data_IF_347480683673
#
_entry.id   IF_347480683673
#
_cell.length_a   1.000
_cell.length_b   1.000
_cell.length_c   1.000
_cell.angle_alpha   90.00
_cell.angle_beta   90.00
_cell.angle_gamma   90.00
#
_symmetry.space_group_name_H-M   'P 1'
#
loop_
_entity.id
_entity.type
_entity.pdbx_description
1 polymer ?
#
# COMPACT_ATOMS: atom_id res chain seq x y z
N UNK A 1 12.89 1.07 1.87
CA UNK A 1 12.27 1.51 0.63
C UNK A 1 11.77 2.98 1.04
N UNK A 2 11.74 4.38 1.11
CA UNK A 2 11.32 5.59 1.48
C UNK A 2 10.71 6.07 0.36
N UNK A 3 10.08 5.90 -0.65
CA UNK A 3 9.61 6.59 -1.70
C UNK A 3 8.13 7.02 -1.05
N UNK A 4 8.52 8.35 -1.51
CA UNK A 4 7.12 9.65 -1.13
C UNK A 4 6.09 9.35 -2.30
N UNK A 5 4.40 9.67 -1.97
CA UNK A 5 3.67 9.64 -2.68
C UNK A 5 4.18 10.44 -4.32
N UNK A 6 3.86 9.29 -5.25
CA UNK A 6 4.18 10.52 -6.76
C UNK A 6 3.40 9.57 -7.64
N UNK A 7 3.13 10.12 -8.51
CA UNK A 7 1.98 9.96 -9.73
C UNK A 7 2.57 10.36 -11.02
N UNK A 8 3.15 9.70 -12.38
CA UNK A 8 3.39 10.62 -13.34
C UNK A 8 3.60 9.49 -14.53
N UNK A 9 4.27 9.99 -15.47
CA UNK A 9 5.19 9.50 -16.60
C UNK A 9 6.70 8.79 -16.54
N UNK A 10 7.05 8.12 -16.35
CA UNK A 10 8.41 7.67 -16.39
C UNK A 10 9.52 7.34 -17.84
N UNK A 11 10.58 8.19 -17.79
CA UNK A 11 11.09 7.66 -19.19
C UNK A 11 12.42 6.18 -18.41
N UNK A 12 12.95 5.64 -19.44
CA UNK A 12 14.07 4.67 -18.88
C UNK A 12 15.13 5.38 -20.08
N UNK A 13 16.26 6.33 -19.57
CA UNK A 13 17.06 6.54 -20.50
C UNK A 13 18.27 5.82 -20.16
N UNK A 14 19.03 5.08 -21.18
CA UNK A 14 20.37 4.44 -21.52
C UNK A 14 21.37 5.16 -21.37
N UNK A 15 22.66 5.43 -20.99
CA UNK A 15 23.81 6.17 -21.45
C UNK A 15 24.61 4.86 -21.38
N UNK A 16 25.63 5.19 -22.65
CA UNK A 16 26.97 4.47 -22.75
C UNK A 16 28.29 5.28 -23.36
N UNK A 17 29.56 4.61 -23.13
CA UNK A 17 30.93 5.16 -23.58
C UNK A 17 30.94 4.32 -24.95
N UNK A 18 30.34 4.81 -26.35
CA UNK A 18 31.00 4.67 -27.32
C UNK A 18 32.27 5.07 -28.43
N UNK A 19 32.92 4.65 -28.53
CA UNK A 19 34.32 5.47 -29.05
C UNK A 19 34.19 6.42 -28.20
N UNK A 20 34.38 6.71 -27.20
CA UNK A 20 34.72 7.86 -26.34
C UNK A 20 33.74 8.80 -26.61
N UNK A 21 32.54 8.59 -26.98
CA UNK A 21 31.36 9.61 -27.43
C UNK A 21 30.17 9.37 -26.33
N UNK A 22 29.94 10.00 -25.63
CA UNK A 22 28.39 9.50 -24.64
C UNK A 22 27.68 9.29 -25.60
N UNK A 23 26.75 8.45 -25.69
CA UNK A 23 25.59 8.15 -26.13
C UNK A 23 24.34 7.82 -25.49
N UNK A 24 23.33 8.58 -25.64
CA UNK A 24 21.76 8.87 -24.91
C UNK A 24 20.81 7.65 -25.52
N UNK A 25 20.04 7.00 -25.35
CA UNK A 25 19.27 6.46 -25.81
C UNK A 25 18.24 6.10 -24.77
N UNK A 26 17.12 7.07 -24.97
CA UNK A 26 15.26 6.16 -24.42
C UNK A 26 14.97 5.05 -25.12
N UNK A 27 14.44 4.48 -24.24
CA UNK A 27 13.83 2.89 -24.00
C UNK A 27 12.58 3.26 -24.52
N UNK A 28 12.28 2.47 -26.10
CA UNK A 28 10.57 2.56 -26.20
C UNK A 28 9.94 1.46 -25.45
N UNK A 29 8.92 2.02 -25.04
CA UNK A 29 7.86 0.71 -24.39
C UNK A 29 6.86 0.42 -25.10
N UNK A 30 6.74 -0.88 -24.89
CA UNK A 30 5.63 -1.65 -25.10
C UNK A 30 4.40 -2.31 -23.92
N UNK A 31 3.37 -2.08 -24.02
CA UNK A 31 2.35 -2.34 -23.84
C UNK A 31 1.67 -4.19 -24.00
N UNK A 32 1.77 -4.76 -23.34
CA UNK A 32 0.61 -6.07 -23.70
C UNK A 32 -1.07 -5.70 -23.69
N UNK A 33 -1.42 -6.55 -24.08
CA UNK A 33 -3.01 -6.36 -24.54
C UNK A 33 -2.94 -7.83 -23.89
N UNK A 34 -3.25 -8.01 -22.65
CA UNK A 34 -4.27 -9.43 -22.12
C UNK A 34 -5.58 -9.61 -22.10
N UNK A 35 -5.75 -10.17 -23.48
CA UNK A 35 -7.17 -10.31 -23.60
C UNK A 35 -8.00 -11.85 -23.00
N UNK A 36 -7.52 -12.47 -22.39
CA UNK A 36 -7.89 -13.61 -22.19
C UNK A 36 -6.73 -14.26 -20.18
N UNK A 37 -7.18 -15.19 -19.38
CA UNK A 37 -6.76 -15.85 -18.48
C UNK A 37 -5.46 -17.11 -18.71
N UNK A 38 -6.07 -17.32 -20.14
CA UNK A 38 -4.41 -18.36 -20.55
C UNK A 38 -3.95 -17.59 -21.64
N UNK A 39 -2.29 -17.89 -21.30
CA UNK A 39 -1.46 -17.39 -22.33
C UNK A 39 -1.36 -18.50 -23.74
N UNK A 40 -2.12 -19.34 -23.00
CA UNK A 40 -1.66 -20.66 -24.58
C UNK A 40 -2.80 -20.48 -25.51
N UNK A 41 -3.86 -20.32 -25.34
CA UNK A 41 -5.55 -19.90 -26.02
C UNK A 41 -5.89 -18.88 -26.92
N UNK A 42 -4.67 -17.56 -26.95
CA UNK A 42 -4.61 -16.70 -27.54
C UNK A 42 -3.31 -15.99 -28.10
N UNK A 43 -3.16 -15.75 -29.29
CA UNK A 43 -1.58 -14.94 -29.59
C UNK A 43 -1.48 -13.75 -28.64
N UNK A 44 -1.23 -13.02 -27.70
CA UNK A 44 -0.76 -12.54 -26.75
C UNK A 44 -0.16 -11.09 -27.82
N UNK A 45 -0.86 -10.05 -27.73
CA UNK A 45 -0.87 -8.89 -28.88
C UNK A 45 -0.13 -7.33 -27.94
N UNK A 46 1.23 -7.22 -28.42
CA UNK A 46 1.63 -6.48 -28.03
C UNK A 46 1.64 -4.75 -28.96
N UNK A 47 1.13 -3.63 -28.34
CA UNK A 47 1.45 -2.43 -28.88
C UNK A 47 2.19 -1.50 -28.20
N UNK A 48 2.71 -0.49 -29.17
CA UNK A 48 3.95 0.02 -28.96
C UNK A 48 3.44 1.14 -27.86
N UNK A 49 4.00 1.92 -27.08
CA UNK A 49 3.44 2.77 -26.61
C UNK A 49 4.74 4.05 -25.71
N UNK A 50 4.23 5.71 -25.98
CA UNK A 50 5.25 6.54 -25.71
C UNK A 50 5.53 6.98 -24.67
N UNK A 51 4.35 6.86 -23.88
CA UNK A 51 4.17 6.77 -21.91
C UNK A 51 3.95 5.62 -21.23
N UNK A 52 4.73 5.25 -20.04
CA UNK A 52 4.37 4.38 -18.83
C UNK A 52 3.89 5.51 -17.78
N UNK A 53 3.01 5.54 -17.16
CA UNK A 53 2.83 5.97 -15.65
C UNK A 53 3.08 4.82 -14.84
N UNK A 54 3.90 5.65 -13.76
CA UNK A 54 4.49 4.94 -12.55
C UNK A 54 3.66 5.88 -11.42
N UNK A 55 3.09 4.93 -10.61
CA UNK A 55 2.39 5.47 -8.99
C UNK A 55 3.03 4.78 -8.54
N UNK A 56 3.12 5.84 -7.28
CA UNK A 56 4.05 4.73 -6.05
C UNK A 56 3.05 5.71 -4.82
N UNK A 57 2.50 4.36 -4.27
CA UNK A 57 1.85 4.72 -2.49
C UNK A 57 3.12 4.95 -1.94
N UNK A 58 2.89 6.04 -0.22
CA UNK A 58 3.38 5.82 0.63
C UNK A 58 2.98 5.01 2.08
N UNK A 59 1.55 4.95 1.94
CA UNK A 59 1.04 4.10 3.04
C UNK A 59 0.75 2.36 2.91
N UNK A 60 1.79 2.21 2.06
CA UNK A 60 1.95 0.76 2.15
C UNK A 60 3.42 0.42 1.75
N UNK A 61 3.78 -0.13 2.60
CA UNK A 61 4.94 -0.83 2.96
C UNK A 61 5.28 -2.55 2.19
N UNK A 62 6.24 -2.46 2.14
CA UNK A 62 6.70 -3.90 1.72
C UNK A 62 6.62 -5.00 2.92
N UNK A 63 5.92 -5.83 2.39
CA UNK A 63 5.35 -6.89 3.55
C UNK A 63 7.17 -7.58 4.06
N UNK A 64 8.30 -7.75 2.89
CA UNK A 64 9.12 -8.29 3.31
C UNK A 64 10.05 -7.74 2.41
N UNK A 65 11.83 -7.64 2.22
CA UNK A 65 12.49 -6.97 1.72
C UNK A 65 13.68 -8.22 2.24
N UNK A 66 14.15 -8.58 1.00
CA UNK A 66 15.39 -9.42 1.27
C UNK A 66 16.35 -8.95 0.79
N UNK A 67 17.33 -9.35 1.56
CA UNK A 67 18.61 -8.53 1.40
C UNK A 67 19.26 -9.65 1.93
N UNK A 68 20.99 -10.17 1.35
CA UNK A 68 22.08 -10.77 2.38
C UNK A 68 22.64 -10.23 2.95
N UNK A 69 22.95 -10.23 4.27
CA UNK A 69 23.65 -9.80 5.22
C UNK A 69 24.71 -8.81 4.86
N UNK A 70 25.55 -9.15 3.95
CA UNK A 70 26.76 -8.52 3.29
C UNK A 70 26.50 -7.90 1.88
N UNK A 71 26.62 -6.76 1.81
CA UNK A 71 26.55 -6.64 0.32
C UNK A 71 28.40 -6.60 -0.34
N UNK A 72 28.63 -7.56 -0.62
CA UNK A 72 29.74 -7.75 -0.91
C UNK A 72 29.85 -8.72 -2.87
N UNK A 73 30.76 -8.30 -3.57
CA UNK A 73 31.12 -9.75 -4.53
C UNK A 73 31.24 -11.25 -3.60
N UNK A 74 30.43 -12.04 -3.66
CA UNK A 74 31.04 -13.30 -3.21
C UNK A 74 31.88 -14.18 -4.47
N UNK A 75 32.39 -14.99 -3.70
CA UNK A 75 33.13 -15.63 -4.10
C UNK A 75 33.44 -17.41 -3.79
N UNK A 76 33.73 -18.10 -4.68
CA UNK A 76 33.27 -19.74 -4.10
C UNK A 76 34.05 -20.37 -5.65
N UNK A 77 35.16 -21.53 -5.25
CA UNK A 77 35.75 -22.49 -6.05
C UNK A 77 34.59 -23.49 -6.07
N UNK A 78 34.87 -23.80 -7.64
CA UNK A 78 33.73 -25.16 -8.21
C UNK A 78 33.71 -25.96 -7.22
N UNK A 79 32.70 -27.13 -7.73
CA UNK A 79 32.59 -28.25 -6.29
C UNK A 79 32.44 -27.62 -4.86
N UNK A 80 32.69 -26.88 -4.40
CA UNK A 80 32.42 -26.03 -2.87
C UNK A 80 30.51 -25.51 -2.59
N UNK A 81 30.77 -25.60 -1.44
CA UNK A 81 29.15 -25.07 -0.85
C UNK A 81 29.53 -23.34 -1.17
N UNK A 82 28.38 -22.67 -1.23
CA UNK A 82 28.56 -20.84 -0.97
C UNK A 82 27.11 -21.03 0.31
N UNK A 83 27.39 -20.66 0.90
CA UNK A 83 26.48 -19.73 2.44
C UNK A 83 26.02 -18.44 2.02
N UNK A 84 25.30 -17.86 1.71
CA UNK A 84 24.52 -16.47 1.61
C UNK A 84 23.78 -16.55 2.97
N UNK A 85 24.11 -16.04 4.29
CA UNK A 85 23.22 -15.04 5.36
C UNK A 85 22.05 -14.47 4.82
N UNK A 86 21.28 -14.36 4.59
CA UNK A 86 19.92 -13.72 4.02
C UNK A 86 19.29 -12.58 5.88
N UNK A 87 19.23 -11.65 5.59
CA UNK A 87 18.37 -10.41 6.07
C UNK A 87 17.27 -10.06 5.84
N UNK A 88 16.04 -10.34 6.74
CA UNK A 88 14.89 -9.71 6.04
C UNK A 88 14.65 -8.49 6.83
N UNK A 89 13.92 -7.72 5.99
CA UNK A 89 13.68 -6.56 6.70
C UNK A 89 12.23 -5.84 6.34
N UNK A 90 11.72 -4.94 6.55
CA UNK A 90 10.24 -4.87 6.54
C UNK A 90 9.44 -4.42 7.77
N UNK A 91 8.13 -3.92 7.12
CA UNK A 91 6.95 -3.64 8.79
C UNK A 91 5.69 -4.74 8.17
N UNK A 92 5.80 -4.87 6.97
CA UNK A 92 4.38 -5.61 6.66
C UNK A 92 4.49 -7.22 7.77
N UNK A 93 3.06 -7.68 8.01
CA UNK A 93 2.65 -9.31 8.57
C UNK A 93 3.32 -10.30 7.36
N UNK A 94 3.29 -11.21 8.13
CA UNK A 94 3.91 -12.39 7.58
C UNK A 94 3.32 -13.31 8.06
N UNK A 95 2.71 -14.33 8.02
CA UNK A 95 1.80 -15.71 7.97
C UNK A 95 2.53 -16.76 7.31
N UNK A 96 3.19 -17.74 8.40
CA UNK A 96 4.07 -18.82 7.83
C UNK A 96 4.97 -18.11 7.03
N UNK A 97 6.06 -19.93 6.87
CA UNK A 97 7.33 -19.40 6.28
C UNK A 97 7.18 -18.75 4.97
N UNK A 98 8.28 -17.60 5.34
CA UNK A 98 9.03 -17.07 3.61
C UNK A 98 9.66 -18.13 2.98
N UNK A 99 9.78 -19.08 2.07
CA UNK A 99 10.59 -19.51 1.29
C UNK A 99 11.53 -18.67 -0.02
N UNK A 100 12.81 -18.80 -0.02
CA UNK A 100 13.68 -18.07 -0.67
C UNK A 100 14.53 -18.63 -1.50
N UNK A 101 14.61 -18.53 -2.92
CA UNK A 101 15.47 -19.34 -3.63
C UNK A 101 15.99 -17.84 -4.70
N UNK A 102 17.40 -18.58 -5.22
CA UNK A 102 17.99 -18.34 -6.70
C UNK A 102 17.15 -17.97 -7.63
N UNK A 103 16.54 -17.12 -8.17
CA UNK A 103 15.67 -16.99 -9.47
C UNK A 103 17.04 -16.24 -10.33
N UNK A 104 17.29 -16.53 -11.53
CA UNK A 104 17.26 -16.88 -12.60
C UNK A 104 19.29 -17.70 -12.66
N UNK A 105 19.44 -18.05 -11.51
CA UNK A 105 20.82 -18.66 -11.59
C UNK A 105 21.02 -19.12 -12.75
N UNK A 106 21.72 -18.93 -13.87
CA UNK A 106 22.28 -18.87 -14.85
C UNK A 106 23.05 -20.64 -14.47
N UNK A 107 22.58 -21.57 -15.51
CA UNK A 107 22.74 -23.58 -15.38
C UNK A 107 22.11 -23.72 -14.39
N UNK A 108 21.60 -23.49 -13.62
CA UNK A 108 20.42 -24.09 -12.82
C UNK A 108 19.03 -24.55 -13.96
N UNK A 109 18.52 -25.66 -13.92
CA UNK A 109 17.55 -25.99 -14.84
C UNK A 109 16.36 -26.32 -13.92
N UNK A 110 16.22 -26.51 -13.12
CA UNK A 110 14.51 -26.99 -11.89
C UNK A 110 15.06 -26.88 -10.61
N UNK A 111 14.54 -26.85 -9.54
CA UNK A 111 14.26 -26.97 -8.38
C UNK A 111 15.78 -26.44 -7.26
N UNK A 112 15.68 -25.24 -7.32
CA UNK A 112 16.85 -24.32 -6.80
C UNK A 112 16.33 -24.82 -5.14
N UNK A 113 17.98 -24.59 -4.88
CA UNK A 113 17.83 -24.66 -3.60
C UNK A 113 17.25 -23.36 -2.80
N UNK A 114 16.29 -24.11 -1.71
CA UNK A 114 15.18 -23.21 -0.78
C UNK A 114 16.30 -23.29 0.79
N UNK A 115 15.87 -21.62 1.05
CA UNK A 115 15.81 -21.37 2.93
C UNK A 115 14.37 -20.89 3.54
N UNK A 116 13.94 -21.99 4.31
CA UNK A 116 12.81 -21.27 5.08
C UNK A 116 12.59 -20.66 6.14
N UNK A 117 12.30 -19.49 6.40
CA UNK A 117 12.72 -18.21 7.42
C UNK A 117 11.44 -18.45 8.11
N UNK A 118 11.41 -18.90 9.14
CA UNK A 118 9.94 -18.64 10.27
C UNK A 118 9.31 -17.65 10.18
N UNK A 119 8.21 -17.70 10.30
CA UNK A 119 7.39 -16.52 10.21
C UNK A 119 7.56 -15.55 11.75
N UNK A 120 8.28 -15.70 12.57
CA UNK A 120 8.98 -14.49 13.70
C UNK A 120 10.44 -14.16 13.57
N UNK A 121 11.33 -15.42 12.43
CA UNK A 121 12.86 -15.30 11.81
C UNK A 121 13.04 -14.03 10.70
N UNK A 122 13.96 -13.27 11.11
CA UNK A 122 14.58 -12.35 10.44
C UNK A 122 15.85 -12.43 9.81
N UNK A 123 16.24 -13.82 9.93
CA UNK A 123 17.65 -14.35 9.31
C UNK A 123 17.25 -16.01 9.24
N UNK A 124 18.33 -16.18 8.16
CA UNK A 124 18.60 -17.40 7.25
C UNK A 124 19.48 -17.55 6.90
N UNK A 125 20.08 -19.01 6.17
CA UNK A 125 21.36 -19.16 5.34
C UNK A 125 20.81 -19.91 4.33
N UNK A 126 20.89 -19.06 2.90
CA UNK A 126 20.89 -20.23 1.52
C UNK A 126 22.42 -20.61 1.67
N UNK A 127 21.90 -22.17 1.30
CA UNK A 127 23.05 -23.20 0.58
C UNK A 127 23.26 -23.18 -0.97
N UNK A 128 24.34 -22.82 -1.56
CA UNK A 128 23.83 -23.17 -3.05
C UNK A 128 25.31 -24.14 -3.15
N UNK A 129 24.94 -25.56 -3.92
CA UNK A 129 26.08 -26.00 -3.95
C UNK A 129 26.22 -25.64 -5.36
N UNK A 130 27.83 -25.33 -5.77
CA UNK A 130 28.25 -24.88 -6.89
C UNK A 130 28.97 -26.47 -7.78
N UNK A 131 28.54 -27.89 -7.69
CA UNK A 131 28.77 -28.77 -7.63
C UNK A 131 28.02 -29.20 -9.25
N UNK A 132 28.88 -29.24 -10.56
CA UNK A 132 28.26 -29.88 -11.54
C UNK A 132 27.31 -30.84 -11.28
N UNK A 133 26.03 -30.89 -11.79
CA UNK A 133 25.24 -32.21 -12.21
C UNK A 133 24.74 -32.05 -12.82
N UNK A 134 23.58 -32.88 -13.17
CA UNK A 134 22.61 -32.75 -14.48
C UNK A 134 21.99 -32.11 -14.43
N UNK A 135 21.01 -31.08 -12.95
CA UNK A 135 20.65 -30.00 -13.22
C UNK A 135 21.10 -28.60 -12.81
N UNK A 136 22.61 -28.45 -12.81
CA UNK A 136 23.67 -27.80 -12.22
C UNK A 136 24.61 -27.61 -13.32
N UNK A 137 24.38 -26.80 -14.28
CA UNK A 137 25.29 -27.06 -15.11
C UNK A 137 26.18 -25.37 -15.16
N UNK A 138 27.04 -25.58 -14.42
CA UNK A 138 27.98 -24.76 -13.72
C UNK A 138 29.41 -24.41 -14.44
N UNK A 139 30.07 -23.80 -14.44
CA UNK A 139 30.98 -23.38 -15.21
C UNK A 139 31.93 -22.29 -14.23
N UNK A 140 33.29 -22.40 -14.24
CA UNK A 140 34.00 -21.29 -13.80
C UNK A 140 33.42 -19.69 -14.41
N UNK A 141 33.43 -18.47 -13.62
CA UNK A 141 32.91 -17.81 -13.87
C UNK A 141 31.97 -16.66 -13.50
N UNK A 142 31.98 -15.10 -13.61
CA UNK A 142 30.88 -14.56 -12.62
C UNK A 142 29.75 -14.75 -13.10
N UNK A 143 28.73 -15.05 -11.88
CA UNK A 143 27.26 -15.19 -12.41
C UNK A 143 26.67 -13.76 -11.23
N UNK A 144 25.57 -13.42 -11.90
CA UNK A 144 24.53 -12.89 -11.58
C UNK A 144 22.69 -13.14 -11.30
N UNK A 145 22.47 -13.57 -10.42
CA UNK A 145 20.91 -13.38 -9.77
C UNK A 145 20.52 -12.58 -8.78
N UNK A 146 19.37 -12.88 -9.14
CA UNK A 146 18.56 -12.13 -7.73
C UNK A 146 17.64 -13.34 -6.62
N UNK A 147 17.61 -13.09 -4.91
CA UNK A 147 16.69 -13.88 -4.66
C UNK A 147 15.24 -13.57 -4.80
N UNK A 148 14.37 -14.53 -5.07
CA UNK A 148 12.89 -14.61 -4.92
C UNK A 148 12.84 -15.50 -3.65
N UNK A 149 11.89 -14.89 -2.55
CA UNK A 149 10.93 -15.26 -1.85
C UNK A 149 9.59 -15.07 -1.76
N UNK A 150 8.93 -16.13 -1.60
CA UNK A 150 7.19 -16.49 -1.33
C UNK A 150 7.13 -16.48 -0.25
N UNK A 151 5.82 -15.63 0.07
CA UNK A 151 5.07 -16.17 1.17
C UNK A 151 3.24 -15.73 1.11
N UNK A 152 3.13 -15.67 2.21
CA UNK A 152 1.66 -14.88 2.57
C UNK A 152 2.03 -13.80 3.69
N UNK A 153 1.20 -12.75 3.28
CA UNK A 153 0.92 -11.71 3.97
C UNK A 153 -0.90 -11.78 4.80
N UNK A 154 -0.88 -10.97 5.69
CA UNK A 154 -2.18 -10.41 5.71
C UNK A 154 -2.21 -9.11 5.63
N UNK A 155 -2.49 -8.57 4.70
CA UNK A 155 -2.62 -7.44 3.51
C UNK A 155 -3.82 -7.04 4.10
N UNK A 156 -3.97 -5.65 4.26
CA UNK A 156 -4.94 -4.83 4.82
C UNK A 156 -4.88 -3.20 3.41
N UNK A 157 -5.96 -3.42 2.71
CA UNK A 157 -6.30 -2.44 1.45
C UNK A 157 -6.45 -1.36 2.29
N UNK A 158 -5.64 0.13 1.81
CA UNK A 158 -6.28 1.21 2.22
C UNK A 158 -6.60 1.37 3.14
N UNK A 159 -5.47 1.07 4.72
CA UNK A 159 -5.92 0.64 5.87
C UNK A 159 -6.16 2.52 6.20
N UNK A 160 -5.73 3.54 5.99
CA UNK A 160 -5.53 5.54 6.01
C UNK A 160 -6.74 5.58 6.29
N UNK A 161 -7.52 5.48 4.80
CA UNK A 161 -8.93 5.92 4.41
C UNK A 161 -9.79 4.77 4.81
N UNK A 162 -9.99 4.34 5.90
CA UNK A 162 -10.64 3.24 6.89
C UNK A 162 -10.74 3.95 8.08
N UNK A 163 -9.30 4.68 8.45
CA UNK A 163 -9.34 4.90 9.93
C UNK A 163 -9.39 6.54 9.86
N UNK A 164 -9.40 6.99 8.60
CA UNK A 164 -9.89 8.62 8.74
C UNK A 164 -11.32 8.54 8.31
N UNK A 165 -11.98 7.27 7.89
CA UNK A 165 -13.49 7.97 7.60
C UNK A 165 -14.27 7.10 9.14
N UNK A 166 -13.62 6.27 9.72
CA UNK A 166 -13.89 6.27 11.43
C UNK A 166 -13.49 7.32 12.19
N UNK A 167 -12.19 8.07 12.23
CA UNK A 167 -12.17 9.39 12.75
C UNK A 167 -13.25 10.24 12.57
N UNK A 168 -14.12 10.65 11.08
CA UNK A 168 -14.67 11.65 10.78
C UNK A 168 -16.23 10.83 11.50
N UNK A 169 -16.64 9.85 11.66
CA UNK A 169 -17.75 9.53 12.32
C UNK A 169 -17.79 9.87 13.39
N UNK A 170 -16.53 9.79 14.52
CA UNK A 170 -16.74 10.02 16.07
C UNK A 170 -16.58 12.07 16.04
N UNK A 171 -15.81 12.11 15.20
CA UNK A 171 -16.36 13.78 14.47
C UNK A 171 -17.72 14.25 14.95
N UNK A 172 -18.32 14.06 13.73
CA UNK A 172 -19.99 14.00 13.33
C UNK A 172 -20.87 13.89 14.29
N UNK A 173 -20.26 12.64 15.28
CA UNK A 173 -20.81 12.34 16.85
C UNK A 173 -21.35 13.53 17.80
N UNK A 174 -19.94 13.99 17.51
CA UNK A 174 -19.76 15.12 18.65
C UNK A 174 -20.11 16.88 18.11
N UNK A 175 -20.34 16.50 16.71
CA UNK A 175 -21.05 17.96 16.45
C UNK A 175 -22.44 18.03 16.57
N UNK A 176 -22.65 15.95 16.68
CA UNK A 176 -24.70 16.16 16.49
C UNK A 176 -24.93 16.23 17.88
N UNK A 177 -24.22 16.12 18.58
CA UNK A 177 -24.62 16.55 20.52
C UNK A 177 -24.48 17.93 20.34
N UNK A 178 -23.28 18.44 20.47
CA UNK A 178 -23.14 20.31 20.58
C UNK A 178 -24.57 20.74 19.35
N UNK A 179 -25.48 20.24 18.46
CA UNK A 179 -26.06 21.02 17.74
C UNK A 179 -27.52 20.89 18.73
N UNK A 180 -27.49 19.47 18.99
CA UNK A 180 -28.59 18.75 19.72
C UNK A 180 -28.53 19.95 21.33
N UNK A 181 -27.92 20.36 21.96
CA UNK A 181 -28.07 21.28 22.77
C UNK A 181 -28.01 22.92 22.33
N UNK A 182 -27.89 22.75 21.25
CA UNK A 182 -28.30 24.47 20.83
C UNK A 182 -29.64 24.33 20.00
N UNK A 183 -30.29 23.11 20.09
CA UNK A 183 -31.71 22.95 19.33
C UNK A 183 -32.06 23.19 20.71
N UNK A 184 -32.16 22.80 22.02
CA UNK A 184 -32.53 22.59 23.22
C UNK A 184 -32.27 23.76 24.04
N UNK A 185 -31.80 25.07 23.52
CA UNK A 185 -31.64 26.67 23.75
C UNK A 185 -32.57 26.91 23.15
N UNK A 186 -32.43 26.82 22.09
CA UNK A 186 -33.49 27.49 21.00
C UNK A 186 -34.80 27.52 21.17
N UNK A 187 -35.14 25.64 21.54
CA UNK A 187 -36.89 25.90 21.92
C UNK A 187 -36.73 26.24 23.02
N UNK A 188 -35.97 26.62 24.04
CA UNK A 188 -36.43 26.92 25.45
C UNK A 188 -36.37 28.58 24.91
N UNK A 189 -35.96 29.08 24.37
CA UNK A 189 -36.01 30.60 23.79
C UNK A 189 -37.23 31.35 23.10
N UNK A 190 -37.86 30.32 22.30
CA UNK A 190 -39.00 29.96 21.53
C UNK A 190 -40.23 29.84 22.60
N UNK A 191 -40.04 29.04 23.16
CA UNK A 191 -41.42 28.43 24.23
C UNK A 191 -41.00 30.05 25.04
N UNK A 192 -40.26 30.74 26.06
CA UNK A 192 -40.25 31.89 26.55
C UNK A 192 -41.09 33.20 25.82
N UNK A 193 -40.30 33.49 24.33
CA UNK A 193 -40.54 34.32 23.60
C UNK A 193 -42.58 34.09 23.57
N UNK A 194 -42.95 32.83 23.44
CA UNK A 194 -44.34 32.76 23.05
C UNK A 194 -45.12 32.73 23.96
N UNK A 195 -44.43 32.39 25.62
CA UNK A 195 -45.36 32.92 27.01
C UNK A 195 -45.47 34.54 27.42
N UNK A 196 -44.39 34.94 26.69
CA UNK A 196 -44.29 36.51 26.72
C UNK A 196 -45.72 37.28 25.84
N UNK A 197 -45.55 36.60 24.89
CA UNK A 197 -46.50 37.31 23.51
C UNK A 197 -47.75 36.67 24.25
N UNK A 198 -47.84 35.77 25.05
CA UNK A 198 -49.33 35.40 25.33
C UNK A 198 -50.27 36.55 26.49
N UNK A 199 -49.07 36.94 27.14
CA UNK A 199 -48.61 38.15 28.28
C UNK A 199 -49.27 39.21 27.99
N UNK A 200 -48.46 39.85 27.23
CA UNK A 200 -49.12 41.53 26.46
C UNK A 200 -50.21 41.25 25.42
N UNK A 201 -50.87 40.83 25.23
CA UNK A 201 -51.90 40.70 24.54
C UNK A 201 -52.95 41.65 23.89
N UNK A 202 -53.21 42.54 25.46
CA UNK A 202 -54.21 43.43 25.77
C UNK A 202 -53.51 44.74 25.39
N UNK A 203 -52.07 44.57 25.50
CA UNK A 203 -51.47 46.03 25.02
C UNK A 203 -50.66 46.20 23.42
N UNK A 204 -51.31 46.83 22.35
CA UNK A 204 -50.98 47.15 21.21
C UNK A 204 -49.52 47.22 20.99
N UNK A 205 -49.01 48.15 21.51
CA UNK A 205 -47.35 48.69 21.52
C UNK A 205 -46.46 47.03 22.00
N UNK A 206 -46.89 46.58 23.13
CA UNK A 206 -45.90 45.65 23.51
C UNK A 206 -46.21 44.46 22.90
N UNK A 207 -47.68 44.17 22.11
CA UNK A 207 -47.84 43.05 21.33
C UNK A 207 -47.02 42.75 20.00
N UNK A 208 -46.74 44.27 19.11
CA UNK A 208 -46.18 44.21 18.10
C UNK A 208 -44.54 43.74 18.54
N UNK A 209 -43.88 44.45 19.42
CA UNK A 209 -42.58 44.03 20.13
C UNK A 209 -42.37 42.41 20.44
N UNK A 210 -43.70 41.64 21.00
CA UNK A 210 -43.76 40.41 21.31
C UNK A 210 -43.36 39.33 20.50
N UNK A 211 -44.33 39.86 19.32
CA UNK A 211 -44.84 39.05 17.99
C UNK A 211 -43.48 39.12 17.22
N UNK A 212 -42.27 39.99 17.19
CA UNK A 212 -41.43 39.82 16.06
C UNK A 212 -40.58 39.26 16.98
N UNK A 213 -40.27 39.48 18.13
CA UNK A 213 -39.06 38.58 18.80
C UNK A 213 -39.91 37.58 19.14
N UNK A 214 -41.18 36.64 19.01
CA UNK A 214 -41.12 34.96 18.82
C UNK A 214 -41.07 34.79 17.96
N UNK A 215 -41.49 35.68 16.41
CA UNK A 215 -41.16 35.09 15.15
C UNK A 215 -39.21 35.01 15.24
N UNK A 216 -39.07 36.35 15.70
CA UNK A 216 -36.94 35.74 15.44
C UNK A 216 -36.91 34.47 16.14
N UNK A 217 -37.33 34.44 17.54
CA UNK A 217 -36.79 32.89 18.33
C UNK A 217 -37.20 31.49 17.67
N UNK A 218 -38.46 31.37 16.96
CA UNK A 218 -39.00 30.51 16.06
C UNK A 218 -38.53 30.38 14.66
N UNK A 219 -37.88 31.24 14.31
CA UNK A 219 -36.72 31.03 13.10
C UNK A 219 -35.93 30.80 13.30
N UNK A 220 -34.94 31.14 14.45
CA UNK A 220 -33.60 30.78 14.64
C UNK A 220 -33.48 28.84 15.40
N UNK A 221 -35.02 28.47 15.64
CA UNK A 221 -34.91 27.09 16.47
C UNK A 221 -35.05 26.26 15.33
N UNK A 222 -36.31 26.79 13.97
CA UNK A 222 -36.14 26.24 12.91
C UNK A 222 -34.91 25.81 12.24
N UNK A 223 -34.06 27.23 12.35
CA UNK A 223 -32.40 27.23 11.67
C UNK A 223 -31.57 25.95 12.65
N UNK A 224 -31.77 26.19 13.53
CA UNK A 224 -31.31 24.66 14.27
C UNK A 224 -31.05 23.41 14.51
N UNK A 225 -32.77 23.04 14.10
CA UNK A 225 -33.70 21.82 14.06
C UNK A 225 -33.07 21.29 12.40
N UNK A 226 -32.89 22.55 11.49
CA UNK A 226 -32.62 21.94 9.96
C UNK A 226 -31.21 22.21 9.91
N UNK A 227 -30.74 22.35 10.68
CA UNK A 227 -29.25 22.19 11.00
C UNK A 227 -28.40 20.59 11.47
N UNK A 228 -29.45 20.33 12.69
CA UNK A 228 -29.58 19.16 12.91
C UNK A 228 -29.88 17.87 12.28
N UNK A 229 -30.50 18.24 11.23
CA UNK A 229 -31.39 17.52 10.19
C UNK A 229 -29.95 17.43 8.94
N UNK A 230 -29.65 17.93 8.32
CA UNK A 230 -28.52 17.98 7.91
C UNK A 230 -27.22 17.37 8.45
N UNK A 231 -26.84 17.70 9.60
CA UNK A 231 -25.91 16.79 10.08
C UNK A 231 -26.11 15.05 10.32
N UNK A 232 -27.14 15.09 11.07
CA UNK A 232 -27.36 13.62 10.93
C UNK A 232 -27.85 12.91 9.58
N UNK A 233 -27.92 13.68 8.27
CA UNK A 233 -27.88 12.73 7.19
C UNK A 233 -26.29 13.13 6.83
N UNK A 234 -25.20 14.03 7.58
CA UNK A 234 -24.33 13.59 6.78
C UNK A 234 -23.32 12.80 7.81
N UNK A 235 -24.08 12.53 8.99
CA UNK A 235 -23.20 11.11 10.16
C UNK A 235 -23.84 10.06 8.99
N UNK A 236 -25.14 9.42 8.35
CA UNK A 236 -25.53 8.69 7.72
C UNK A 236 -24.76 8.23 7.05
N UNK A 237 -24.61 9.40 6.09
CA UNK A 237 -23.41 9.29 4.88
C UNK A 237 -22.11 8.96 5.15
N UNK A 238 -21.52 9.66 6.45
CA UNK A 238 -19.98 9.28 6.88
C UNK A 238 -19.89 8.01 7.69
N UNK A 239 -21.20 7.10 7.89
CA UNK A 239 -21.67 6.06 8.30
C UNK A 239 -21.20 4.69 7.45
N UNK A 240 -21.99 5.23 6.78
CA UNK A 240 -21.94 4.25 5.34
C UNK A 240 -19.75 4.19 4.14
N UNK A 241 -20.13 5.51 4.47
CA UNK A 241 -18.40 5.19 3.93
C UNK A 241 -17.33 4.46 4.89
N UNK A 242 -17.65 4.83 5.93
CA UNK A 242 -16.91 3.81 7.36
C UNK A 242 -16.95 2.54 7.18
N UNK A 243 -17.86 1.70 7.05
CA UNK A 243 -18.12 0.72 6.96
C UNK A 243 -17.97 0.32 5.47
N UNK A 244 -18.04 0.83 4.76
CA UNK A 244 -17.13 0.12 3.40
C UNK A 244 -15.83 -0.12 3.16
N UNK A 245 -15.29 1.25 3.41
CA UNK A 245 -14.00 1.55 3.80
C UNK A 245 -13.64 0.71 4.87
N UNK A 246 -13.94 0.00 5.97
CA UNK A 246 -13.60 -1.00 6.65
C UNK A 246 -13.68 -2.24 6.12
N UNK A 247 -14.83 -2.47 5.45
CA UNK A 247 -15.19 -3.89 4.66
C UNK A 247 -13.89 -3.96 3.71
N UNK A 248 -13.60 -3.40 3.10
CA UNK A 248 -12.37 -3.21 2.23
C UNK A 248 -11.13 -3.53 2.95
N UNK A 249 -11.35 -2.03 3.81
CA UNK A 249 -9.68 -2.67 4.41
C UNK A 249 -9.45 -4.32 5.51
N UNK A 250 -10.14 -5.04 5.55
CA UNK A 250 -10.51 -6.28 6.05
C UNK A 250 -9.27 -6.86 5.97
N UNK A 251 -8.46 -7.54 6.78
CA UNK A 251 -7.30 -8.71 6.51
C UNK A 251 -7.41 -9.64 5.71
N UNK A 252 -7.21 -10.12 4.99
CA UNK A 252 -6.57 -10.95 4.15
C UNK A 252 -5.57 -12.08 3.95
N UNK A 253 -5.43 -13.14 3.72
CA UNK A 253 -4.49 -13.40 3.38
C UNK A 253 -3.82 -13.54 1.79
N UNK A 254 -2.96 -12.97 1.63
CA UNK A 254 -2.03 -12.81 0.32
C UNK A 254 -1.17 -13.52 -0.05
N UNK A 255 -1.02 -14.20 -1.29
CA UNK A 255 0.47 -14.51 -1.54
C UNK A 255 1.52 -13.35 -1.94
N UNK A 256 2.17 -13.28 -1.86
CA UNK A 256 3.28 -11.94 -2.42
C UNK A 256 4.61 -12.89 -3.12
N UNK A 257 5.68 -12.15 -3.65
CA UNK A 257 6.68 -12.40 -3.84
C UNK A 257 7.55 -11.01 -3.64
N UNK A 258 8.62 -11.44 -3.19
CA UNK A 258 9.67 -9.89 -2.76
C UNK A 258 11.05 -10.62 -3.54
N UNK A 259 11.51 -9.51 -4.11
CA UNK A 259 12.49 -9.79 -4.64
C UNK A 259 14.08 -9.16 -3.87
N UNK A 260 15.57 -9.53 -3.62
CA UNK A 260 16.28 -8.85 -3.53
C UNK A 260 16.84 -8.15 -5.00
N UNK A 261 18.02 -7.44 -4.44
CA UNK A 261 19.09 -7.01 -5.00
C UNK A 261 19.71 -8.10 -6.20
N UNK A 262 20.37 -7.56 -6.94
CA UNK A 262 21.22 -8.45 -7.76
C UNK A 262 22.60 -9.26 -6.94
N UNK A 263 22.84 -10.42 -6.91
CA UNK A 263 23.91 -10.33 -5.87
C UNK A 263 25.00 -11.08 -7.03
N UNK A 264 26.41 -11.12 -6.56
CA UNK A 264 27.68 -11.79 -7.73
C UNK A 264 28.06 -12.25 -7.32
N UNK A 265 28.18 -13.47 -7.79
CA UNK A 265 29.40 -14.66 -7.41
C UNK A 265 30.41 -14.84 -8.19
N UNK A 266 31.79 -14.65 -7.98
CA UNK A 266 32.83 -15.09 -9.09
C UNK A 266 32.72 -16.78 -8.15
N UNK A 267 32.69 -18.18 -9.63
CA UNK A 267 33.10 -18.89 -9.34
C UNK A 267 34.43 -19.24 -10.16
N UNK A 268 35.37 -20.23 -9.22
CA UNK A 268 36.79 -20.01 -9.65
C UNK A 268 37.02 -21.74 -9.56
N UNK A 269 38.46 -21.63 -10.89
CA UNK A 269 38.67 -23.52 -10.97
C UNK A 269 39.02 -23.94 -9.65
N UNK A 270 38.86 -24.97 -9.33
CA UNK A 270 39.62 -25.63 -8.01
C UNK A 270 41.19 -25.61 -8.38
N UNK A 271 41.97 -25.22 -7.19
CA UNK A 271 43.14 -25.46 -6.92
C UNK A 271 44.27 -26.99 -7.84
N UNK A 272 44.88 -26.65 -8.49
CA UNK A 272 45.39 -27.54 -9.46
C UNK A 272 46.20 -28.59 -7.98
N UNK A 273 45.60 -29.45 -7.84
CA UNK A 273 46.08 -30.46 -6.56
C UNK A 273 48.06 -30.78 -7.27
N UNK A 274 48.66 -29.77 -7.24
CA UNK A 274 49.80 -30.84 -6.95
C UNK A 274 50.57 -31.91 -6.23
#
# INVERSE_FOLDING_TARGET
PAAKRWAGEIRITGKAQINHKEEVREAKFASLIWGHIFSDSIRVRSRLTTRIPLAVNEDEEAPVVIAPAEDKTWAVELNQKLEIPIQLTGKGSRKGNLTIEPNELFGLLRGPPTVNIGEKETEGTLVIDFKPNGNFKIEPGQYQFALMGVGVTQYRHNLPASEAATAEVKRLEALIEAIKSDVELTEVAAEKSKSTLEQVKQNAEQLKQAQAAYDTALKVNQAAKDRLKRAETTLTQATNKAKSTEKKAAAADNKFAAWSKLITVNVTKPAEKK
#
